data_IF_983222084688
#
_entry.id   IF_983222084688
#
_cell.length_a   1.000
_cell.length_b   1.000
_cell.length_c   1.000
_cell.angle_alpha   90.00
_cell.angle_beta   90.00
_cell.angle_gamma   90.00
#
_symmetry.space_group_name_H-M   'P 1'
#
loop_
_entity.id
_entity.type
_entity.pdbx_description
1 polymer ?
#
# COMPACT_ATOMS: atom_id res chain seq x y z
N UNK A 1 32.05 -49.73 47.25
CA UNK A 1 33.11 -49.21 46.80
C UNK A 1 33.39 -48.11 45.99
N UNK A 2 33.69 -46.91 45.40
CA UNK A 2 34.57 -45.93 44.95
C UNK A 2 32.48 -45.76 43.47
N UNK A 3 32.22 -44.77 43.37
CA UNK A 3 32.39 -43.43 41.97
C UNK A 3 32.51 -44.05 41.11
N UNK A 4 31.20 -43.62 39.92
CA UNK A 4 31.34 -41.79 39.59
C UNK A 4 30.08 -42.17 39.38
N UNK A 5 29.40 -40.61 40.09
CA UNK A 5 28.41 -39.94 39.48
C UNK A 5 28.81 -39.09 38.40
N UNK A 6 28.57 -38.91 37.09
CA UNK A 6 28.37 -38.26 36.08
C UNK A 6 27.16 -37.06 36.13
N UNK A 7 27.60 -36.17 37.06
CA UNK A 7 26.95 -34.82 36.75
C UNK A 7 26.63 -34.02 35.41
N UNK A 8 25.59 -34.35 34.56
CA UNK A 8 25.72 -33.73 33.51
C UNK A 8 25.48 -32.06 33.87
N UNK A 9 25.92 -31.13 33.85
CA UNK A 9 25.83 -29.96 33.94
C UNK A 9 24.75 -28.89 33.08
N UNK A 10 24.06 -28.74 32.95
CA UNK A 10 22.68 -27.89 32.37
C UNK A 10 23.75 -26.53 31.11
N UNK A 11 22.78 -27.56 29.74
CA UNK A 11 22.89 -26.21 28.82
C UNK A 11 21.78 -26.05 28.69
N UNK A 12 20.86 -25.84 29.38
CA UNK A 12 19.31 -25.52 29.10
C UNK A 12 18.99 -24.23 29.58
N UNK A 13 19.97 -23.70 30.65
CA UNK A 13 19.91 -22.00 31.33
C UNK A 13 20.49 -21.13 30.73
N UNK A 14 19.66 -20.23 29.79
CA UNK A 14 20.43 -18.80 29.56
C UNK A 14 19.22 -18.23 27.88
N UNK A 15 18.43 -19.04 27.77
CA UNK A 15 17.24 -17.97 27.80
C UNK A 15 17.10 -17.02 28.99
N UNK A 16 18.13 -16.38 29.17
CA UNK A 16 17.66 -15.17 29.90
C UNK A 16 16.42 -14.37 29.35
N UNK A 17 15.01 -14.89 30.16
CA UNK A 17 13.98 -13.75 29.58
C UNK A 17 14.51 -12.36 30.21
N UNK A 18 15.19 -11.73 28.62
CA UNK A 18 15.16 -10.07 28.78
C UNK A 18 14.12 -9.34 29.79
N UNK A 19 13.88 -9.77 30.56
CA UNK A 19 13.01 -8.73 31.78
C UNK A 19 13.63 -7.36 32.70
N UNK A 20 14.68 -6.73 31.11
CA UNK A 20 15.03 -5.09 31.93
C UNK A 20 15.00 -4.32 30.58
N UNK A 21 14.07 -4.84 29.09
CA UNK A 21 14.02 -4.48 27.78
C UNK A 21 12.87 -2.97 28.04
N UNK A 22 12.51 -2.66 28.53
CA UNK A 22 11.26 -1.52 28.97
C UNK A 22 11.90 0.01 29.13
N UNK A 23 13.11 0.25 29.00
CA UNK A 23 13.59 1.43 29.38
C UNK A 23 13.74 1.96 28.66
N UNK A 24 14.34 1.54 27.37
CA UNK A 24 15.07 2.61 26.11
C UNK A 24 14.54 1.95 24.86
N UNK A 25 14.45 2.58 23.33
CA UNK A 25 13.82 1.91 22.61
C UNK A 25 14.74 3.26 21.53
N UNK A 26 14.50 3.13 20.02
CA UNK A 26 15.51 3.93 19.11
C UNK A 26 13.90 4.29 18.46
N UNK A 27 14.13 5.21 17.67
CA UNK A 27 13.04 6.23 17.44
C UNK A 27 13.44 6.02 15.63
N UNK A 28 13.14 6.21 15.08
CA UNK A 28 13.56 6.29 13.08
C UNK A 28 12.71 7.64 12.77
N UNK A 29 13.18 8.74 12.70
CA UNK A 29 12.94 10.07 12.03
C UNK A 29 13.46 10.81 10.68
N UNK A 30 12.77 11.48 10.20
CA UNK A 30 13.39 12.47 9.79
C UNK A 30 13.76 14.12 10.09
N UNK A 31 15.24 14.60 9.95
CA UNK A 31 15.41 16.11 10.46
C UNK A 31 14.22 17.09 9.59
N UNK A 32 13.80 16.80 8.51
CA UNK A 32 12.25 17.02 7.79
C UNK A 32 10.99 16.51 7.94
N UNK A 33 10.23 17.00 8.01
CA UNK A 33 8.90 16.24 8.77
C UNK A 33 8.31 16.10 7.50
N UNK A 34 8.20 16.79 6.65
CA UNK A 34 7.54 16.16 5.22
C UNK A 34 8.27 15.47 4.64
N UNK A 35 9.44 14.79 5.01
CA UNK A 35 9.71 13.65 4.61
C UNK A 35 9.42 12.39 5.01
N UNK A 36 8.97 12.22 6.19
CA UNK A 36 8.98 11.14 6.57
C UNK A 36 9.31 11.11 8.45
N UNK A 37 8.82 10.06 9.01
CA UNK A 37 8.11 8.73 9.01
C UNK A 37 6.54 9.08 8.61
N UNK A 38 5.90 8.87 7.42
CA UNK A 38 4.40 9.11 7.44
C UNK A 38 4.00 7.90 8.26
N UNK A 39 2.24 8.60 8.43
CA UNK A 39 1.72 7.67 8.97
C UNK A 39 1.56 6.30 8.41
N UNK A 40 0.89 5.47 8.68
CA UNK A 40 0.73 4.07 8.29
C UNK A 40 -0.86 3.37 9.16
N UNK A 41 -1.34 2.19 8.64
CA UNK A 41 -2.71 1.30 9.24
C UNK A 41 -2.04 -0.08 8.72
N UNK A 42 -2.76 -0.92 9.56
CA UNK A 42 -2.44 -2.31 8.87
C UNK A 42 -3.32 -2.40 7.77
N UNK A 43 -4.57 -2.08 7.91
CA UNK A 43 -5.67 -2.28 6.60
C UNK A 43 -6.52 -3.83 7.20
N UNK A 44 -6.43 -4.22 8.59
CA UNK A 44 -7.38 -4.88 8.96
C UNK A 44 -8.49 -4.82 9.61
N UNK A 45 -8.98 -4.19 10.28
CA UNK A 45 -10.25 -3.45 10.84
C UNK A 45 -10.38 -2.09 10.84
N UNK A 46 -11.92 -1.77 10.99
CA UNK A 46 -12.59 -0.45 11.44
C UNK A 46 -13.27 -0.20 12.52
N UNK A 47 -12.98 0.94 13.18
CA UNK A 47 -12.85 2.34 12.02
C UNK A 47 -11.32 2.54 12.17
N UNK A 48 -10.90 2.88 10.99
CA UNK A 48 -9.58 3.36 10.62
C UNK A 48 -8.31 3.58 12.25
N UNK A 49 -8.62 4.46 13.05
CA UNK A 49 -7.92 4.82 13.92
C UNK A 49 -7.68 4.07 14.78
N UNK A 50 -8.42 2.42 15.27
CA UNK A 50 -8.26 1.42 15.50
C UNK A 50 -6.95 1.00 15.19
N UNK A 51 -6.94 1.14 13.86
CA UNK A 51 -5.74 -0.12 12.77
C UNK A 51 -4.91 0.37 12.45
N UNK A 52 -4.31 1.62 13.35
CA UNK A 52 -2.99 2.55 12.74
C UNK A 52 -1.86 2.21 13.38
N UNK A 53 -0.70 1.78 12.66
CA UNK A 53 0.91 1.40 13.33
C UNK A 53 0.99 2.48 13.87
N UNK A 54 1.59 2.54 15.43
CA UNK A 54 2.01 3.03 16.05
C UNK A 54 3.16 4.07 15.84
N UNK A 55 2.91 5.95 15.77
CA UNK A 55 3.65 6.64 15.26
C UNK A 55 4.19 7.84 16.47
N UNK A 56 5.61 8.12 16.88
CA UNK A 56 6.34 7.64 15.78
C UNK A 56 6.68 5.89 16.25
N UNK A 57 7.18 5.11 15.55
CA UNK A 57 7.26 3.67 16.00
C UNK A 57 8.38 3.66 17.18
N UNK A 58 8.04 2.76 17.95
CA UNK A 58 8.59 2.41 19.27
C UNK A 58 9.38 1.03 18.93
N UNK A 59 10.93 1.49 18.88
CA UNK A 59 11.63 0.10 18.44
C UNK A 59 12.35 -0.53 19.77
N UNK A 60 11.16 -1.52 20.59
CA UNK A 60 10.92 -2.59 21.19
C UNK A 60 10.98 -3.94 20.27
N UNK A 61 11.39 -4.51 19.43
CA UNK A 61 11.48 -6.18 19.02
C UNK A 61 10.30 -6.22 18.19
N UNK A 62 9.45 -5.47 17.30
CA UNK A 62 8.25 -6.10 16.90
C UNK A 62 8.37 -5.42 15.52
N UNK A 63 9.47 -4.84 15.00
CA UNK A 63 9.23 -4.58 13.06
C UNK A 63 8.18 -3.90 12.58
N UNK A 64 7.99 -3.06 13.57
CA UNK A 64 7.20 -1.75 12.61
C UNK A 64 7.26 -1.20 11.64
N UNK A 65 6.24 -1.18 10.37
CA UNK A 65 6.98 -0.88 9.53
C UNK A 65 7.51 0.54 9.15
N UNK A 66 8.32 0.81 8.90
CA UNK A 66 8.03 2.72 8.58
C UNK A 66 8.15 3.04 7.11
N UNK A 67 7.61 4.43 6.62
CA UNK A 67 7.13 4.90 5.22
C UNK A 67 8.10 6.48 4.92
N UNK A 68 8.64 6.33 3.96
CA UNK A 68 9.29 7.40 3.93
C UNK A 68 9.64 8.10 2.78
N UNK A 69 9.70 9.53 2.43
CA UNK A 69 9.92 10.01 1.21
C UNK A 69 11.60 9.13 0.61
N UNK A 70 11.34 9.14 -1.03
CA UNK A 70 12.88 9.09 -1.47
C UNK A 70 14.00 9.96 -0.98
N UNK A 71 15.10 9.75 -0.98
CA UNK A 71 15.94 10.38 -0.68
C UNK A 71 15.87 11.19 0.79
N UNK A 72 15.39 11.01 1.58
CA UNK A 72 14.68 11.28 2.83
C UNK A 72 16.25 10.97 4.19
N UNK A 73 16.55 11.79 4.20
CA UNK A 73 17.97 11.61 5.30
C UNK A 73 16.89 11.00 6.62
N UNK A 74 17.62 9.25 6.87
CA UNK A 74 16.94 8.94 8.05
C UNK A 74 17.60 9.58 9.59
N UNK A 75 17.67 9.20 10.42
CA UNK A 75 18.17 9.97 11.68
C UNK A 75 17.49 8.72 12.54
N UNK A 76 18.36 8.34 13.27
CA UNK A 76 18.07 7.38 14.86
C UNK A 76 18.06 8.19 16.07
N UNK A 77 17.40 7.97 16.95
CA UNK A 77 17.02 8.62 17.99
C UNK A 77 17.14 7.42 19.37
N UNK A 78 17.84 7.36 19.92
CA UNK A 78 17.97 6.88 21.60
C UNK A 78 16.71 7.61 22.64
N UNK A 79 15.81 6.90 23.14
CA UNK A 79 14.37 7.68 24.08
C UNK A 79 14.84 6.55 25.05
N UNK A 80 14.56 7.08 26.04
CA UNK A 80 14.42 6.17 27.27
C UNK A 80 13.53 7.04 28.10
N UNK A 81 12.44 6.24 28.74
CA UNK A 81 10.98 6.70 29.30
C UNK A 81 12.05 6.84 30.90
N UNK A 82 12.22 5.97 31.55
CA UNK A 82 12.67 5.56 32.85
C UNK A 82 14.17 4.94 32.91
N UNK A 83 15.01 5.51 34.08
CA UNK A 83 16.04 4.79 34.20
C UNK A 83 15.54 3.42 34.41
N UNK A 84 16.88 2.63 33.98
CA UNK A 84 16.97 1.24 34.40
C UNK A 84 17.27 0.86 35.51
N UNK A 85 16.11 -0.03 36.42
CA UNK A 85 16.46 0.09 37.68
C UNK A 85 17.75 -0.67 38.62
N UNK A 86 18.31 -1.57 37.45
CA UNK A 86 19.84 -1.75 37.94
C UNK A 86 21.08 -0.96 37.22
N UNK A 87 20.81 -0.51 36.24
CA UNK A 87 21.96 0.51 35.50
C UNK A 87 21.75 1.73 35.24
N UNK A 88 20.68 2.33 35.66
CA UNK A 88 20.27 3.92 35.82
C UNK A 88 20.04 4.42 34.45
N UNK A 89 20.17 5.51 34.47
CA UNK A 89 20.20 6.24 33.26
C UNK A 89 21.03 5.70 31.65
N UNK A 90 20.67 5.88 30.55
CA UNK A 90 21.24 6.08 29.60
C UNK A 90 22.32 7.03 29.36
N UNK A 91 23.62 7.24 29.27
CA UNK A 91 24.73 8.15 29.05
C UNK A 91 25.21 8.33 27.88
N UNK A 92 25.29 7.81 26.95
CA UNK A 92 25.62 7.33 26.04
C UNK A 92 25.29 5.91 24.77
N UNK A 93 25.71 5.95 23.49
CA UNK A 93 25.20 4.99 22.80
C UNK A 93 25.61 4.93 21.12
N UNK A 94 26.27 4.05 20.93
CA UNK A 94 27.13 4.05 19.57
C UNK A 94 25.72 2.74 18.04
N UNK A 95 26.23 2.64 16.97
CA UNK A 95 25.74 2.01 16.00
C UNK A 95 26.64 1.10 15.33
N UNK A 96 26.75 -0.22 15.98
CA UNK A 96 27.93 -1.06 15.45
C UNK A 96 27.20 -1.20 13.88
N UNK A 97 26.38 -1.48 13.48
CA UNK A 97 26.55 -2.21 11.88
C UNK A 97 24.81 -1.30 12.19
N UNK A 98 24.71 -1.05 10.43
CA UNK A 98 23.25 -0.14 9.81
C UNK A 98 23.34 -0.59 8.25
N UNK A 99 22.98 -1.61 7.71
CA UNK A 99 22.49 -1.82 6.79
C UNK A 99 21.20 -1.92 6.30
N UNK A 100 20.85 -0.97 5.33
CA UNK A 100 19.81 -0.95 4.39
C UNK A 100 19.45 -1.77 2.61
N UNK A 101 18.60 -2.98 3.07
CA UNK A 101 18.73 -4.24 2.00
C UNK A 101 17.20 -4.42 1.49
N UNK A 102 17.27 -4.33 -0.02
CA UNK A 102 16.07 -4.34 -0.60
C UNK A 102 15.51 -6.27 -0.49
N UNK A 103 14.25 -6.07 0.25
CA UNK A 103 13.31 -7.04 0.46
C UNK A 103 13.14 -7.65 -1.14
N UNK A 104 13.18 -7.27 -1.87
CA UNK A 104 12.81 -8.02 -3.03
C UNK A 104 13.82 -8.27 -3.80
N UNK A 105 15.03 -7.81 -3.94
CA UNK A 105 16.26 -8.48 -4.45
C UNK A 105 17.35 -9.14 -3.56
N UNK A 106 17.23 -8.66 -2.25
CA UNK A 106 18.62 -9.05 -1.09
C UNK A 106 19.35 -8.04 -1.28
N UNK A 107 19.63 -7.15 -2.55
CA UNK A 107 20.70 -6.21 -2.56
C UNK A 107 21.02 -5.76 -1.44
N UNK A 108 22.37 -5.13 -0.96
CA UNK A 108 22.57 -4.16 0.17
C UNK A 108 22.70 -2.71 -0.76
N UNK A 109 21.47 -1.79 -0.69
CA UNK A 109 21.19 -1.18 -0.95
C UNK A 109 22.46 0.16 -0.65
N UNK A 110 22.26 0.12 1.25
CA UNK A 110 23.46 1.51 1.84
C UNK A 110 23.89 0.72 3.05
N UNK A 111 25.59 0.55 3.38
CA UNK A 111 25.47 0.16 4.73
C UNK A 111 26.68 1.39 5.32
N UNK A 112 26.43 1.30 6.37
CA UNK A 112 27.55 2.51 6.83
C UNK A 112 28.29 1.86 8.11
N UNK A 113 29.54 2.16 7.88
CA UNK A 113 30.63 1.71 8.87
C UNK A 113 30.71 1.92 10.36
N UNK A 114 30.95 1.18 11.14
CA UNK A 114 30.94 1.23 12.52
C UNK A 114 31.16 3.04 13.04
N UNK A 115 29.89 3.49 13.98
CA UNK A 115 29.59 4.37 14.54
C UNK A 115 30.93 4.90 15.39
N UNK A 116 30.70 5.60 16.16
CA UNK A 116 31.52 6.33 17.52
C UNK A 116 30.52 5.97 18.33
N UNK A 117 30.82 6.10 19.42
CA UNK A 117 30.08 6.25 20.56
C UNK A 117 28.98 7.90 20.63
N UNK A 118 27.96 8.08 20.82
CA UNK A 118 27.59 9.04 20.81
C UNK A 118 26.43 9.61 22.06
N UNK A 119 26.78 10.78 22.42
CA UNK A 119 25.73 11.65 24.15
C UNK A 119 24.26 10.77 23.70
N UNK A 120 23.80 10.32 25.14
CA UNK A 120 22.30 9.30 24.60
C UNK A 120 21.06 10.25 24.44
N UNK A 121 21.63 11.74 24.05
CA UNK A 121 20.24 12.75 23.60
C UNK A 121 20.62 13.23 22.31
N UNK A 122 22.23 12.78 21.76
CA UNK A 122 22.64 12.95 20.43
C UNK A 122 21.81 11.73 19.61
N UNK A 123 21.52 12.10 17.72
CA UNK A 123 20.88 11.19 17.47
C UNK A 123 22.42 11.22 16.28
N UNK A 124 21.64 9.97 15.51
CA UNK A 124 22.91 9.16 14.90
C UNK A 124 22.27 9.51 13.04
N UNK A 125 22.75 10.29 12.53
CA UNK A 125 21.87 10.41 10.97
C UNK A 125 22.98 9.26 10.14
N UNK A 126 21.70 8.35 9.75
CA UNK A 126 22.16 7.30 8.57
C UNK A 126 22.08 7.88 7.34
N UNK A 127 22.13 9.40 6.79
CA UNK A 127 21.73 9.99 5.75
C UNK A 127 20.59 9.32 5.01
N UNK A 128 21.14 9.83 3.63
CA UNK A 128 19.80 9.87 2.81
C UNK A 128 19.28 8.58 2.09
N UNK A 129 17.81 8.24 2.14
CA UNK A 129 16.97 6.97 1.86
C UNK A 129 17.67 6.93 -0.10
N UNK A 130 17.34 5.45 -0.72
CA UNK A 130 17.49 5.83 -2.21
C UNK A 130 16.48 6.97 -2.75
N UNK A 131 16.74 7.35 -3.88
CA UNK A 131 16.07 7.97 -4.81
C UNK A 131 14.98 7.39 -5.59
N UNK A 132 14.36 6.22 -5.23
CA UNK A 132 13.46 5.81 -6.52
C UNK A 132 12.63 4.98 -4.88
N UNK A 133 11.52 4.36 -5.74
CA UNK A 133 10.68 3.24 -4.65
C UNK A 133 11.30 2.22 -4.28
N UNK A 134 11.27 1.91 -3.00
CA UNK A 134 11.47 0.64 -2.75
C UNK A 134 10.91 0.15 -1.35
N UNK A 135 10.97 -1.26 -1.38
CA UNK A 135 10.50 -1.97 -0.42
C UNK A 135 11.82 -2.70 0.34
N UNK A 136 12.18 -1.90 1.51
CA UNK A 136 13.40 -2.10 2.36
C UNK A 136 13.35 -3.01 3.29
N UNK A 137 14.86 -3.77 4.52
CA UNK A 137 14.72 -3.54 5.12
C UNK A 137 15.61 -3.48 5.85
N UNK A 138 15.68 -2.72 7.26
CA UNK A 138 17.34 -1.91 7.63
C UNK A 138 17.60 -2.70 9.16
N UNK A 139 18.54 -3.37 8.88
CA UNK A 139 19.36 -3.85 9.76
C UNK A 139 19.95 -3.37 10.72
N UNK A 140 20.48 -3.48 11.78
CA UNK A 140 21.22 -2.83 13.26
C UNK A 140 21.50 -2.96 13.91
N UNK A 141 23.13 -2.84 14.66
CA UNK A 141 23.20 -3.52 16.14
C UNK A 141 23.71 -2.16 16.56
N UNK A 142 23.12 -2.08 18.13
CA UNK A 142 23.17 -0.71 18.35
C UNK A 142 23.89 -0.88 20.22
N UNK A 143 25.03 -0.40 20.48
CA UNK A 143 25.47 -0.41 22.08
C UNK A 143 24.66 0.76 22.89
N UNK A 144 24.73 0.09 24.07
CA UNK A 144 24.60 1.82 24.99
C UNK A 144 24.81 1.59 26.33
N UNK A 145 25.09 2.59 26.72
CA UNK A 145 25.93 2.95 27.84
C UNK A 145 25.46 3.09 28.89
N UNK A 146 25.46 3.11 30.28
CA UNK A 146 24.61 3.30 30.97
C UNK A 146 25.32 3.58 32.02
N UNK A 147 24.89 4.79 33.38
CA UNK A 147 25.68 5.76 34.39
C UNK A 147 26.09 4.47 35.07
N UNK A 148 26.35 3.48 35.40
CA UNK A 148 26.92 2.46 36.17
C UNK A 148 27.86 2.16 35.51
N UNK A 149 28.54 2.58 34.56
CA UNK A 149 29.84 2.29 33.53
C UNK A 149 29.67 0.92 32.92
N UNK A 150 28.55 0.08 33.15
CA UNK A 150 28.54 -0.85 32.45
C UNK A 150 27.97 -0.33 31.23
N UNK A 151 28.67 -1.31 30.25
CA UNK A 151 28.51 -0.72 28.91
C UNK A 151 28.09 -1.95 28.16
N UNK A 152 26.57 -2.55 27.97
CA UNK A 152 26.29 -4.01 27.28
C UNK A 152 26.19 -3.61 25.75
N UNK A 153 26.71 -5.25 25.53
CA UNK A 153 26.77 -5.10 23.83
C UNK A 153 25.28 -5.19 23.69
N UNK A 154 24.55 -4.21 23.74
CA UNK A 154 23.14 -4.18 24.06
C UNK A 154 22.09 -4.83 23.02
N UNK A 155 22.28 -4.44 22.30
CA UNK A 155 21.08 -4.67 20.45
C UNK A 155 21.39 -5.57 19.41
N UNK A 156 20.95 -6.43 19.08
CA UNK A 156 20.44 -6.43 17.55
C UNK A 156 19.60 -6.87 16.75
N UNK A 157 18.83 -5.92 16.46
CA UNK A 157 17.49 -5.29 15.69
C UNK A 157 17.35 -5.16 14.29
N UNK A 158 16.29 -5.78 13.80
CA UNK A 158 15.92 -5.54 12.01
C UNK A 158 14.35 -4.95 12.16
N UNK A 159 14.78 -3.39 11.42
CA UNK A 159 13.41 -3.01 10.94
C UNK A 159 12.79 -3.66 9.58
N UNK A 160 11.91 -4.49 9.63
CA UNK A 160 11.84 -5.55 8.96
C UNK A 160 11.24 -4.80 7.37
N UNK A 161 10.15 -3.93 7.78
CA UNK A 161 9.78 -3.04 6.51
C UNK A 161 10.10 -1.76 6.61
N UNK A 162 10.76 -1.10 5.47
CA UNK A 162 10.66 0.57 5.48
C UNK A 162 10.60 0.35 3.98
N UNK A 163 9.48 1.18 3.58
CA UNK A 163 8.77 1.65 2.51
C UNK A 163 9.45 2.78 2.22
N UNK A 164 9.68 3.33 0.65
CA UNK A 164 10.21 4.17 0.30
C UNK A 164 9.65 4.86 -0.93
N UNK A 165 8.67 5.75 -0.72
CA UNK A 165 8.03 6.31 -1.55
C UNK A 165 8.20 7.65 -2.24
N UNK A 166 7.38 7.97 -3.40
CA UNK A 166 7.76 9.68 -3.92
C UNK A 166 7.34 10.91 -3.34
N UNK A 167 5.85 10.78 -2.48
CA UNK A 167 5.89 11.38 -1.35
C UNK A 167 4.57 10.87 -0.30
N UNK A 168 4.48 12.09 0.58
CA UNK A 168 3.30 11.43 1.73
C UNK A 168 2.26 10.97 0.57
N UNK A 169 1.18 9.57 1.20
CA UNK A 169 0.63 8.97 0.68
C UNK A 169 -0.85 9.46 0.67
N UNK A 170 -1.50 9.46 -0.64
CA UNK A 170 -2.64 10.54 -0.47
C UNK A 170 -3.89 9.67 -0.28
N UNK A 171 -5.37 10.52 -0.37
CA UNK A 171 -6.60 9.89 -0.18
C UNK A 171 -6.38 8.92 -1.53
N UNK A 172 -6.80 7.52 -1.10
CA UNK A 172 -7.94 7.21 0.05
C UNK A 172 -6.81 6.39 1.21
N UNK A 173 -5.34 6.52 0.81
CA UNK A 173 -4.19 5.48 0.96
C UNK A 173 -3.97 6.58 2.07
N UNK A 174 -4.32 8.05 2.84
CA UNK A 174 -3.94 8.53 3.67
C UNK A 174 -4.64 8.41 4.89
N UNK A 175 -4.00 7.65 6.10
CA UNK A 175 -2.86 6.76 6.06
C UNK A 175 -2.63 5.87 5.32
N UNK A 176 -1.64 5.27 4.72
CA UNK A 176 -1.40 4.15 3.65
C UNK A 176 -1.73 3.05 4.52
N UNK A 177 -2.29 1.93 3.82
CA UNK A 177 -2.23 0.15 4.16
C UNK A 177 -0.88 -0.20 3.82
N UNK A 178 -0.63 -1.08 5.44
CA UNK A 178 0.93 -1.96 5.23
C UNK A 178 0.65 -2.94 4.17
N UNK A 179 -0.40 -3.42 3.33
CA UNK A 179 -0.25 -4.94 2.51
C UNK A 179 -0.44 -4.18 0.96
N UNK A 180 -0.84 -2.71 0.91
CA UNK A 180 -1.04 -2.11 0.15
C UNK A 180 0.30 -1.99 -0.68
N UNK A 181 1.03 -1.18 0.23
CA UNK A 181 3.02 -0.65 0.40
C UNK A 181 3.82 -2.01 -0.18
N UNK A 182 3.40 -2.97 0.03
CA UNK A 182 3.99 -4.10 0.26
C UNK A 182 4.14 -3.99 -1.58
N UNK A 183 2.34 -4.32 -2.00
CA UNK A 183 2.14 -4.30 -3.46
C UNK A 183 2.67 -3.30 -4.07
N UNK A 184 2.46 -2.07 -3.60
CA UNK A 184 3.10 -0.97 -4.69
C UNK A 184 4.47 -0.84 -4.48
N UNK A 185 5.09 -1.00 -4.10
CA UNK A 185 6.87 -0.79 -3.32
C UNK A 185 7.02 -1.86 -4.29
N UNK A 186 6.92 -2.89 -4.37
CA UNK A 186 7.25 -4.04 -4.68
C UNK A 186 7.13 -4.01 -6.47
N UNK A 187 5.81 -3.73 -6.92
CA UNK A 187 5.54 -3.34 -8.51
C UNK A 187 6.32 -2.26 -9.10
N UNK A 188 6.37 -1.19 -8.00
CA UNK A 188 6.85 0.30 -8.56
C UNK A 188 8.49 0.38 -8.62
N UNK A 189 9.03 -0.97 -7.98
CA UNK A 189 10.19 -0.73 -7.99
C UNK A 189 11.31 -0.04 -8.54
N UNK A 190 12.23 1.04 -8.10
CA UNK A 190 13.03 1.53 -8.89
C UNK A 190 12.73 2.50 -9.83
N UNK A 191 11.10 3.34 -9.85
CA UNK A 191 10.61 4.82 -10.29
C UNK A 191 10.84 5.44 -9.06
N UNK A 192 11.33 6.18 -9.86
CA UNK A 192 11.58 7.92 -9.29
C UNK A 192 10.80 9.05 -9.72
N UNK A 193 9.39 8.63 -10.39
CA UNK A 193 8.91 9.94 -10.95
C UNK A 193 7.08 9.22 -11.12
N UNK A 194 6.17 10.30 -10.99
CA UNK A 194 4.80 9.57 -10.50
C UNK A 194 4.63 9.28 -11.77
N UNK A 195 4.59 9.46 -13.18
CA UNK A 195 3.64 9.06 -14.21
C UNK A 195 4.45 7.30 -14.18
N UNK A 196 6.14 7.16 -14.17
CA UNK A 196 6.39 6.10 -14.31
C UNK A 196 6.34 5.15 -13.33
N UNK A 197 5.98 5.36 -12.06
CA UNK A 197 5.35 5.02 -10.76
C UNK A 197 3.86 4.50 -10.97
N UNK A 198 2.91 5.25 -11.64
CA UNK A 198 1.91 4.70 -12.54
C UNK A 198 1.38 4.23 -13.51
N UNK A 199 2.75 4.20 -14.36
CA UNK A 199 2.75 3.13 -15.85
C UNK A 199 2.98 1.81 -15.06
N UNK A 200 4.05 1.89 -14.51
CA UNK A 200 4.65 0.44 -13.61
C UNK A 200 3.08 0.08 -12.97
N UNK A 201 2.76 0.79 -12.08
CA UNK A 201 1.81 -0.22 -11.38
C UNK A 201 0.20 -0.46 -12.24
N UNK A 202 -0.40 0.68 -13.14
CA UNK A 202 -1.09 0.15 -13.81
C UNK A 202 -0.72 -1.50 -15.31
N UNK A 203 0.57 -1.35 -15.34
CA UNK A 203 1.10 -2.63 -16.50
C UNK A 203 1.08 -4.15 -15.19
N UNK A 204 1.97 -3.81 -13.82
CA UNK A 204 1.89 -5.01 -12.96
C UNK A 204 0.09 -5.47 -12.80
N UNK A 205 -0.82 -4.83 -12.69
CA UNK A 205 -2.15 -4.79 -12.12
C UNK A 205 -2.59 -6.09 -13.58
N UNK A 206 -2.56 -5.62 -14.72
CA UNK A 206 -2.31 -6.21 -15.80
C UNK A 206 -2.33 -7.26 -15.90
N UNK A 207 -0.90 -7.41 -15.15
CA UNK A 207 -0.12 -8.81 -15.64
C UNK A 207 -0.36 -9.85 -14.19
N UNK A 208 -1.15 -9.06 -13.07
CA UNK A 208 -1.00 -10.17 -11.91
C UNK A 208 -2.67 -10.34 -11.20
N UNK A 209 -3.25 -9.29 -12.31
CA UNK A 209 -5.34 -9.60 -12.21
C UNK A 209 -5.80 -10.65 -12.86
N UNK A 210 -7.09 -10.83 -12.47
CA UNK A 210 -8.02 -11.86 -13.26
C UNK A 210 -9.04 -10.89 -13.92
N UNK A 211 -9.43 -10.26 -14.69
CA UNK A 211 -10.76 -9.96 -14.92
C UNK A 211 -11.70 -10.45 -14.86
N UNK A 212 -12.56 -10.68 -14.54
CA UNK A 212 -13.67 -11.83 -14.18
C UNK A 212 -15.24 -11.74 -15.28
N UNK A 213 -14.73 -10.80 -15.94
CA UNK A 213 -16.06 -10.47 -16.94
C UNK A 213 -17.46 -9.32 -16.58
N UNK A 214 -17.15 -8.78 -15.36
CA UNK A 214 -18.27 -7.89 -14.80
C UNK A 214 -18.94 -9.08 -13.68
N UNK A 215 -18.12 -10.61 -12.95
CA UNK A 215 -19.01 -10.97 -12.22
C UNK A 215 -19.06 -10.71 -10.84
N UNK A 216 -18.55 -11.58 -10.03
CA UNK A 216 -17.66 -11.41 -8.46
C UNK A 216 -17.38 -9.69 -8.17
N UNK A 217 -18.04 -8.75 -7.46
CA UNK A 217 -17.66 -7.45 -7.36
C UNK A 217 -17.25 -7.11 -5.39
N UNK A 218 -16.28 -6.54 -5.39
CA UNK A 218 -15.77 -6.21 -4.56
C UNK A 218 -15.91 -4.74 -4.30
N UNK A 219 -17.01 -3.85 -4.89
CA UNK A 219 -17.12 -2.64 -4.85
C UNK A 219 -18.97 -2.58 -4.07
N UNK A 220 -19.57 -1.68 -3.97
CA UNK A 220 -20.62 -2.06 -3.99
C UNK A 220 -20.96 0.04 -4.00
N UNK A 221 -22.19 0.44 -4.40
CA UNK A 221 -22.76 1.44 -4.41
C UNK A 221 -23.19 2.84 -3.30
N UNK A 222 -22.67 3.47 -3.14
CA UNK A 222 -23.68 4.21 -1.84
C UNK A 222 -24.67 4.63 -2.67
N UNK A 223 -25.74 4.43 -1.80
CA UNK A 223 -27.18 4.77 -2.19
C UNK A 223 -27.74 6.23 -1.38
N UNK A 224 -28.36 6.44 -1.71
CA UNK A 224 -29.57 8.12 -0.89
C UNK A 224 -30.48 6.85 -0.20
N UNK A 225 -30.89 7.62 1.22
CA UNK A 225 -31.90 7.37 2.10
C UNK A 225 -33.23 6.22 1.38
N UNK A 226 -33.29 6.58 0.17
CA UNK A 226 -34.60 5.96 -0.12
C UNK A 226 -33.80 4.51 -0.58
N UNK A 227 -32.79 4.18 -0.89
CA UNK A 227 -32.45 2.85 -1.49
C UNK A 227 -31.82 2.84 -2.79
N UNK A 228 -32.13 4.09 -3.65
CA UNK A 228 -31.66 4.31 -5.35
C UNK A 228 -30.08 4.62 -4.81
N UNK A 229 -29.68 4.39 -6.42
CA UNK A 229 -27.92 4.64 -6.83
C UNK A 229 -28.56 6.09 -7.38
N UNK A 230 -27.45 6.53 -6.85
CA UNK A 230 -27.30 7.79 -7.53
C UNK A 230 -26.63 7.43 -9.20
N UNK A 231 -26.95 8.30 -10.36
CA UNK A 231 -26.19 7.94 -11.56
C UNK A 231 -24.73 8.07 -11.68
N UNK A 232 -24.00 8.88 -10.54
CA UNK A 232 -22.82 9.60 -10.23
C UNK A 232 -22.55 9.03 -9.09
N UNK A 233 -23.15 7.95 -8.44
CA UNK A 233 -22.72 7.49 -7.02
C UNK A 233 -21.09 7.07 -6.69
N UNK A 234 -20.45 7.27 -5.58
CA UNK A 234 -19.41 6.96 -5.70
C UNK A 234 -19.41 5.42 -4.54
N UNK A 235 -18.32 4.87 -4.71
CA UNK A 235 -18.86 2.84 -4.05
C UNK A 235 -17.84 3.21 -2.82
N UNK A 236 -18.15 1.90 -2.36
CA UNK A 236 -17.29 1.70 -1.36
C UNK A 236 -16.61 -0.08 -2.00
N UNK A 237 -15.34 0.27 -1.79
CA UNK A 237 -14.22 -0.59 -1.99
C UNK A 237 -13.92 -2.01 -0.95
N UNK A 238 -14.30 -3.16 -0.88
CA UNK A 238 -13.78 -3.90 0.06
C UNK A 238 -12.26 -4.44 0.12
N UNK A 239 -11.10 -3.67 0.00
CA UNK A 239 -10.32 -3.94 -0.48
C UNK A 239 -9.63 -5.15 -0.26
N UNK A 240 -9.64 -5.18 1.38
CA UNK A 240 -8.97 -6.66 2.03
C UNK A 240 -9.75 -7.92 1.86
N UNK A 241 -10.89 -7.94 1.21
CA UNK A 241 -11.09 -8.88 0.29
C UNK A 241 -10.79 -9.03 -0.82
N UNK A 242 -10.88 -8.28 -2.07
CA UNK A 242 -10.26 -8.09 -3.19
C UNK A 242 -8.90 -8.92 -3.58
N UNK A 243 -7.72 -7.78 -2.22
CA UNK A 243 -6.34 -9.15 -1.94
C UNK A 243 -6.72 -10.26 -1.41
N UNK A 244 -7.27 -10.48 -0.78
CA UNK A 244 -7.61 -12.02 -0.17
C UNK A 244 -7.83 -12.76 -1.37
N UNK A 245 -8.52 -12.59 -2.54
CA UNK A 245 -9.20 -12.70 -3.85
C UNK A 245 -8.21 -12.87 -5.01
N UNK A 246 -6.52 -12.84 -4.52
CA UNK A 246 -5.66 -12.86 -5.43
C UNK A 246 -6.02 -11.63 -6.61
N UNK A 247 -6.49 -10.59 -6.66
CA UNK A 247 -6.76 -9.37 -7.53
C UNK A 247 -7.49 -9.90 -8.70
N UNK A 248 -8.47 -11.23 -8.47
CA UNK A 248 -9.80 -11.46 -9.09
C UNK A 248 -11.07 -10.44 -8.92
N UNK A 249 -11.59 -9.76 -10.01
CA UNK A 249 -12.44 -8.71 -9.71
C UNK A 249 -13.12 -7.82 -11.44
N UNK A 250 -14.09 -6.90 -11.20
CA UNK A 250 -14.35 -6.71 -12.43
C UNK A 250 -14.08 -5.07 -12.60
N UNK A 251 -14.11 -4.41 -13.54
CA UNK A 251 -13.36 -3.40 -13.98
C UNK A 251 -13.55 -2.24 -12.56
N UNK A 252 -14.52 -1.86 -11.99
CA UNK A 252 -14.65 -1.44 -10.69
C UNK A 252 -13.40 -1.58 -9.96
N UNK A 253 -13.45 -2.78 -9.33
CA UNK A 253 -12.31 -3.39 -8.30
C UNK A 253 -10.73 -3.02 -8.97
N UNK A 254 -10.41 -3.01 -10.63
CA UNK A 254 -9.49 -2.86 -10.94
C UNK A 254 -8.99 -1.51 -10.48
N UNK A 255 -10.26 -0.61 -11.11
CA UNK A 255 -9.89 0.93 -11.36
C UNK A 255 -9.26 1.42 -9.64
N UNK A 256 -10.35 0.73 -8.66
CA UNK A 256 -10.22 1.23 -7.30
C UNK A 256 -9.03 1.01 -7.12
N UNK A 257 -8.71 -0.18 -6.91
CA UNK A 257 -6.99 -0.62 -6.56
C UNK A 257 -5.76 0.01 -7.05
N UNK A 258 -6.24 0.26 -8.38
CA UNK A 258 -5.07 0.98 -9.16
C UNK A 258 -5.19 2.96 -8.34
N UNK A 259 -5.83 2.89 -7.78
CA UNK A 259 -6.10 4.41 -7.07
C UNK A 259 -5.08 4.14 -5.55
N UNK A 260 -5.69 3.12 -5.60
CA UNK A 260 -5.17 2.45 -4.05
C UNK A 260 -3.64 2.59 -4.24
N UNK A 261 -2.84 1.93 -4.90
CA UNK A 261 -1.91 1.76 -5.45
C UNK A 261 -0.75 3.08 -6.20
N UNK A 262 -1.27 3.76 -6.40
CA UNK A 262 -1.02 5.17 -7.37
C UNK A 262 -0.65 5.92 -5.65
N UNK A 263 -1.89 6.03 -4.96
CA UNK A 263 -1.79 7.26 -4.04
C UNK A 263 -1.14 6.78 -2.66
N UNK A 264 -0.76 5.23 -3.23
CA UNK A 264 -0.20 4.79 -1.81
C UNK A 264 1.28 5.07 -1.82
N UNK A 265 1.98 5.42 -2.79
CA UNK A 265 3.29 5.40 -2.93
C UNK A 265 3.69 6.96 -3.14
N UNK A 266 2.61 7.78 -3.15
CA UNK A 266 2.50 9.17 -2.50
C UNK A 266 2.55 10.02 -4.36
N UNK A 267 2.29 9.59 -5.83
CA UNK A 267 2.38 9.69 -6.88
C UNK A 267 1.67 10.88 -7.43
N UNK A 268 0.33 10.69 -7.55
CA UNK A 268 -0.89 11.57 -7.55
C UNK A 268 -1.84 11.51 -6.61
N UNK A 269 -2.80 12.67 -6.44
CA UNK A 269 -4.48 12.13 -5.91
C UNK A 269 -4.83 11.36 -6.88
N UNK A 270 -4.97 10.55 -7.71
CA UNK A 270 -5.72 9.71 -8.78
C UNK A 270 -7.11 9.61 -8.22
N UNK A 271 -8.02 10.11 -8.83
CA UNK A 271 -9.74 9.02 -8.69
C UNK A 271 -9.96 7.84 -9.92
N UNK A 272 -11.11 7.76 -9.62
CA UNK A 272 -11.46 6.38 -10.46
C UNK A 272 -13.01 7.48 -11.25
N UNK A 273 -13.08 7.12 -12.22
CA UNK A 273 -13.95 7.89 -13.77
C UNK A 273 -14.75 6.67 -14.39
N UNK A 274 -15.84 6.74 -14.78
CA UNK A 274 -16.60 6.12 -15.63
C UNK A 274 -16.61 6.96 -17.10
N UNK A 275 -16.56 6.00 -17.91
CA UNK A 275 -17.71 6.07 -19.46
C UNK A 275 -18.21 7.42 -19.22
N UNK A 276 -19.60 7.18 -18.84
CA UNK A 276 -20.60 7.42 -18.78
C UNK A 276 -21.75 7.55 -17.05
N UNK A 277 -22.46 8.20 -17.25
CA UNK A 277 -23.29 7.85 -15.84
C UNK A 277 -23.77 6.35 -15.70
N UNK A 278 -23.86 5.43 -14.51
CA UNK A 278 -24.68 4.78 -14.54
C UNK A 278 -26.10 4.85 -15.38
N UNK A 279 -26.30 3.53 -15.48
CA UNK A 279 -27.62 3.65 -16.42
C UNK A 279 -28.06 4.36 -17.82
N UNK A 280 -26.81 5.14 -18.24
CA UNK A 280 -27.37 6.25 -18.85
C UNK A 280 -27.26 5.96 -20.44
N UNK A 281 -25.96 4.87 -20.77
CA UNK A 281 -25.27 4.49 -21.94
C UNK A 281 -25.14 2.63 -22.06
N UNK A 282 -24.98 2.34 -23.33
CA UNK A 282 -24.08 1.35 -23.50
C UNK A 282 -23.08 1.46 -25.09
N UNK A 283 -22.21 0.89 -24.57
CA UNK A 283 -20.99 1.21 -25.99
C UNK A 283 -20.63 -0.52 -26.12
N UNK A 284 -19.85 -0.50 -27.56
CA UNK A 284 -19.22 -1.62 -28.37
C UNK A 284 -17.86 -1.26 -28.20
N UNK A 285 -17.25 -2.11 -27.82
CA UNK A 285 -15.48 -1.68 -27.24
C UNK A 285 -15.02 -2.23 -28.68
N UNK A 286 -14.00 -1.48 -28.67
CA UNK A 286 -12.82 -2.32 -29.59
C UNK A 286 -12.18 -3.70 -29.41
N UNK A 287 -11.08 -4.37 -30.19
CA UNK A 287 -10.63 -5.51 -29.72
C UNK A 287 -9.80 -5.06 -28.37
N UNK A 288 -10.15 -5.32 -27.29
CA UNK A 288 -9.22 -5.26 -25.90
C UNK A 288 -9.20 -6.89 -25.80
N UNK A 289 -7.83 -7.04 -24.79
CA UNK A 289 -7.17 -7.72 -23.84
C UNK A 289 -7.22 -7.98 -22.69
N UNK A 290 -8.65 -8.50 -21.78
CA UNK A 290 -8.82 -8.53 -20.31
C UNK A 290 -7.53 -9.02 -19.45
N UNK A 291 -7.33 -8.41 -18.28
CA UNK A 291 -6.36 -8.82 -17.88
C UNK A 291 -6.80 -10.30 -17.40
N UNK A 292 -5.78 -11.45 -17.24
CA UNK A 292 -5.43 -12.61 -16.70
C UNK A 292 -5.79 -13.61 -18.35
N UNK A 293 -6.51 -14.73 -18.03
CA UNK A 293 -7.10 -15.54 -19.11
C UNK A 293 -7.60 -15.78 -19.88
N UNK A 294 -8.54 -14.80 -20.17
CA UNK A 294 -9.45 -14.43 -21.05
C UNK A 294 -9.09 -14.34 -22.35
N UNK A 295 -9.59 -14.52 -23.64
CA UNK A 295 -9.40 -14.16 -24.64
C UNK A 295 -9.48 -12.78 -25.10
N UNK A 296 -8.23 -11.90 -25.88
CA UNK A 296 -9.21 -10.97 -26.75
C UNK A 296 -10.28 -10.77 -27.00
N UNK A 297 -11.32 -9.97 -27.00
CA UNK A 297 -12.46 -9.68 -27.82
C UNK A 297 -12.98 -8.07 -27.70
N UNK A 298 -13.96 -8.10 -28.36
CA UNK A 298 -15.05 -7.02 -28.74
C UNK A 298 -16.47 -7.33 -28.07
N UNK A 299 -16.86 -6.36 -26.93
CA UNK A 299 -17.64 -6.72 -25.98
C UNK A 299 -18.39 -5.66 -26.18
N UNK A 300 -19.90 -6.19 -25.70
CA UNK A 300 -21.22 -5.00 -25.04
C UNK A 300 -20.82 -4.54 -23.45
N UNK A 301 -20.53 -3.24 -23.25
CA UNK A 301 -20.70 -3.20 -22.05
C UNK A 301 -21.63 -1.79 -21.58
N UNK A 302 -22.06 -2.02 -20.21
CA UNK A 302 -22.87 -1.03 -19.81
C UNK A 302 -22.24 -0.02 -19.15
N UNK A 303 -21.08 0.27 -18.99
CA UNK A 303 -20.42 1.11 -18.67
C UNK A 303 -18.45 0.28 -18.40
N UNK A 304 -17.63 1.31 -18.55
CA UNK A 304 -16.62 0.89 -18.10
C UNK A 304 -15.71 1.79 -16.84
N UNK A 305 -15.58 1.33 -16.06
CA UNK A 305 -14.46 2.07 -14.99
C UNK A 305 -12.87 2.51 -14.76
N UNK A 306 -12.41 3.47 -14.73
CA UNK A 306 -10.79 3.43 -15.05
C UNK A 306 -10.51 4.72 -14.07
N UNK A 307 -9.12 4.34 -14.09
CA UNK A 307 -7.97 5.43 -12.66
C UNK A 307 -7.63 6.77 -14.23
N UNK A 308 -7.53 8.01 -13.06
CA UNK A 308 -6.98 9.33 -13.65
C UNK A 308 -6.30 10.27 -13.24
N UNK A 309 -5.91 11.04 -13.56
CA UNK A 309 -5.64 12.04 -12.92
C UNK A 309 -5.46 13.00 -14.35
N UNK A 310 -6.35 14.02 -13.84
CA UNK A 310 -6.40 15.31 -14.60
C UNK A 310 -7.24 14.98 -15.72
N UNK A 311 -6.58 14.63 -16.89
CA UNK A 311 -6.73 14.14 -18.42
C UNK A 311 -6.55 13.10 -18.90
N UNK A 312 -5.40 12.35 -17.97
CA UNK A 312 -4.98 11.43 -18.43
C UNK A 312 -5.26 9.87 -17.71
N UNK A 313 -5.19 8.80 -18.29
CA UNK A 313 -5.83 7.65 -18.25
C UNK A 313 -5.09 6.55 -17.84
N UNK A 314 -5.24 5.87 -16.76
CA UNK A 314 -4.41 4.53 -16.77
C UNK A 314 -5.63 3.45 -16.34
N UNK A 315 -5.31 2.27 -17.03
CA UNK A 315 -6.22 0.96 -16.51
C UNK A 315 -5.73 0.02 -16.39
N UNK A 316 -5.72 -1.24 -15.51
CA UNK A 316 -4.93 -1.66 -15.07
C UNK A 316 -6.07 -3.63 -15.48
N UNK A 317 -6.69 -2.98 -15.91
CA UNK A 317 -8.78 -3.72 -16.50
C UNK A 317 -8.22 -4.97 -17.57
N UNK A 318 -7.45 -3.61 -18.49
CA UNK A 318 -7.24 -4.18 -19.73
C UNK A 318 -6.07 -3.88 -20.82
N UNK A 319 -5.71 -4.22 -22.06
CA UNK A 319 -5.09 -3.84 -22.85
C UNK A 319 -5.55 -3.41 -24.06
N UNK A 320 -5.37 -2.92 -25.15
CA UNK A 320 -5.72 -2.36 -25.96
C UNK A 320 -4.98 -3.42 -27.22
N UNK A 321 -5.68 -4.16 -27.82
CA UNK A 321 -5.07 -4.88 -28.88
C UNK A 321 -5.21 -4.04 -30.46
N UNK A 322 -6.58 -3.88 -30.61
CA UNK A 322 -6.80 -3.39 -32.23
C UNK A 322 -6.48 -1.69 -31.95
N UNK A 323 -5.96 -0.85 -33.21
CA UNK A 323 -5.86 0.69 -32.52
C UNK A 323 -4.89 1.42 -32.29
N UNK A 324 -4.11 2.46 -32.06
CA UNK A 324 -2.95 3.15 -31.35
C UNK A 324 -3.80 4.24 -30.17
N UNK A 325 -3.32 3.74 -29.24
CA UNK A 325 -1.99 3.19 -28.79
C UNK A 325 -2.38 1.20 -28.31
N UNK A 326 -1.13 0.86 -28.50
CA UNK A 326 -1.23 -1.12 -28.33
C UNK A 326 -0.85 -0.91 -27.14
N UNK A 327 -1.44 -1.96 -26.10
CA UNK A 327 -1.01 -2.61 -24.70
C UNK A 327 -1.88 -2.18 -23.51
N UNK A 328 -1.19 -1.95 -22.56
CA UNK A 328 -1.66 -1.31 -21.35
C UNK A 328 -2.09 0.04 -21.44
N UNK A 329 -3.44 0.51 -21.04
CA UNK A 329 -3.28 1.94 -21.53
C UNK A 329 -2.84 3.05 -20.17
N UNK A 330 -1.63 3.87 -20.56
CA UNK A 330 -0.81 4.30 -19.27
C UNK A 330 -0.44 5.52 -19.72
N UNK A 331 -1.29 6.62 -18.62
CA UNK A 331 -1.50 7.87 -19.59
C UNK A 331 -1.32 8.01 -20.48
N UNK A 332 -2.69 7.66 -21.35
CA UNK A 332 -3.73 8.05 -22.38
C UNK A 332 -4.35 9.55 -21.78
N UNK A 333 -4.20 10.35 -23.06
CA UNK A 333 -5.76 11.66 -23.34
C UNK A 333 -6.96 10.75 -23.42
N UNK A 334 -7.53 10.83 -22.13
CA UNK A 334 -8.97 10.66 -22.18
C UNK A 334 -10.01 10.75 -22.88
N UNK A 335 -10.28 11.55 -23.69
CA UNK A 335 -11.48 11.85 -24.81
C UNK A 335 -10.94 12.23 -25.92
N UNK A 336 -9.42 11.63 -26.56
CA UNK A 336 -9.14 11.14 -27.67
C UNK A 336 -8.69 9.86 -27.73
N UNK A 337 -7.26 9.47 -27.33
CA UNK A 337 -6.52 8.18 -27.32
C UNK A 337 -7.00 7.53 -26.44
N UNK A 338 -7.55 7.45 -25.48
CA UNK A 338 -8.19 6.51 -24.73
C UNK A 338 -9.47 5.51 -25.55
N UNK A 339 -10.64 6.74 -25.43
CA UNK A 339 -11.95 6.65 -26.13
C UNK A 339 -11.80 6.12 -27.30
N UNK A 340 -10.83 6.28 -28.58
CA UNK A 340 -10.40 5.80 -29.56
C UNK A 340 -10.37 4.35 -29.73
N UNK A 341 -9.26 4.35 -28.40
CA UNK A 341 -8.78 2.83 -27.82
C UNK A 341 -9.46 1.86 -27.56
N UNK A 342 -10.80 2.62 -26.65
CA UNK A 342 -12.08 1.45 -26.51
C UNK A 342 -13.45 1.22 -27.02
N UNK A 343 -13.39 2.68 -27.43
CA UNK A 343 -14.70 2.78 -27.94
C UNK A 343 -15.01 2.82 -29.28
N UNK A 344 -15.73 1.21 -30.11
CA UNK A 344 -15.87 1.52 -31.29
C UNK A 344 -17.33 2.26 -31.88
N UNK A 345 -18.40 1.72 -31.00
CA UNK A 345 -19.66 2.86 -31.08
C UNK A 345 -20.55 2.48 -29.86
N UNK A 346 -21.29 3.90 -30.11
CA UNK A 346 -22.38 3.79 -28.38
C UNK A 346 -23.48 2.83 -29.16
N UNK A 347 -24.32 2.30 -28.61
CA UNK A 347 -25.34 1.46 -28.70
C UNK A 347 -26.87 2.31 -28.48
N UNK A 348 -26.00 3.06 -27.11
CA UNK A 348 -27.31 4.33 -26.82
C UNK A 348 -26.31 5.29 -25.74
N UNK A 349 -26.29 6.34 -25.57
CA UNK A 349 -26.30 7.30 -24.79
C UNK A 349 -24.91 8.00 -25.94
N UNK A 350 -23.47 8.54 -24.98
CA UNK A 350 -23.08 9.05 -25.08
C UNK A 350 -21.79 9.21 -24.44
N UNK A 351 -20.53 9.21 -25.13
CA UNK A 351 -19.07 9.56 -24.22
C UNK A 351 -18.89 10.58 -23.09
N UNK A 352 -19.25 10.80 -21.62
CA UNK A 352 -19.80 11.25 -20.66
C UNK A 352 -19.35 11.43 -19.78
N UNK A 353 -17.64 11.32 -19.76
CA UNK A 353 -17.07 10.88 -18.52
C UNK A 353 -17.82 11.17 -17.01
N UNK A 354 -18.48 10.35 -16.42
CA UNK A 354 -18.58 10.47 -14.71
C UNK A 354 -18.20 9.73 -13.54
N UNK A 355 -18.17 10.61 -12.91
CA UNK A 355 -19.12 12.31 -12.72
C UNK A 355 -17.47 13.18 -13.30
N UNK A 356 -17.84 14.25 -13.77
CA UNK A 356 -16.76 15.22 -13.83
C UNK A 356 -15.78 15.12 -13.48
N UNK A 357 -14.26 15.08 -13.55
CA UNK A 357 -13.24 14.68 -12.42
C UNK A 357 -13.44 13.49 -11.60
N UNK A 358 -14.04 12.94 -11.88
CA UNK A 358 -13.89 11.14 -10.97
C UNK A 358 -13.93 11.59 -9.44
N UNK A 359 -13.90 10.25 -8.65
CA UNK A 359 -14.48 10.10 -7.44
C UNK A 359 -13.10 9.61 -6.60
N UNK A 360 -12.92 9.40 -5.67
CA UNK A 360 -12.43 8.87 -4.77
C UNK A 360 -13.30 7.74 -4.19
N UNK A 361 -12.89 6.56 -3.82
CA UNK A 361 -13.50 5.05 -3.55
C UNK A 361 -13.43 5.51 -2.25
N UNK A 362 -14.36 4.74 -1.33
CA UNK A 362 -14.16 4.34 0.15
C UNK A 362 -13.26 3.20 0.50
N UNK A 363 -12.60 3.13 1.10
CA UNK A 363 -11.69 1.76 1.01
C UNK A 363 -12.07 1.14 2.31
N UNK A 364 -12.70 -0.10 2.33
CA UNK A 364 -12.65 -1.01 3.69
C UNK A 364 -12.32 -1.91 4.16
N UNK A 365 -11.91 -2.38 5.22
CA UNK A 365 -11.15 -3.35 5.87
C UNK A 365 -12.45 -4.52 6.00
N UNK A 366 -13.45 -4.18 6.39
CA UNK A 366 -14.11 -5.15 6.82
C UNK A 366 -14.64 -6.49 5.52
N UNK A 367 -15.06 -7.34 5.96
CA UNK A 367 -15.86 -8.49 4.98
C UNK A 367 -16.98 -7.69 4.14
N UNK A 368 -16.87 -7.90 2.89
CA UNK A 368 -18.09 -7.77 1.69
C UNK A 368 -19.50 -8.53 2.71
N UNK A 369 -20.21 -6.69 2.92
CA UNK A 369 -21.24 -7.53 3.54
C UNK A 369 -22.20 -8.54 2.54
N UNK A 370 -23.15 -8.79 3.74
CA UNK A 370 -23.77 -9.83 3.05
C UNK A 370 -24.88 -9.44 1.73
N UNK A 371 -25.42 -9.30 0.67
CA UNK A 371 -26.23 -8.65 0.00
C UNK A 371 -27.16 -8.04 1.30
N UNK A 372 -27.75 -7.20 0.97
CA UNK A 372 -28.68 -6.90 1.95
C UNK A 372 -29.92 -6.82 1.36
N UNK A 373 -31.26 -8.02 1.75
CA UNK A 373 -32.24 -7.98 0.87
C UNK A 373 -33.23 -6.49 1.39
N UNK A 374 -33.10 -4.67 0.65
CA UNK A 374 -33.54 -3.73 1.17
C UNK A 374 -33.77 -3.19 2.64
N UNK A 375 -34.02 -3.92 3.88
CA UNK A 375 -34.38 -2.91 4.44
C UNK A 375 -33.44 -2.16 5.60
N UNK A 376 -32.38 -1.88 5.67
CA UNK A 376 -31.22 -1.16 5.78
C UNK A 376 -30.90 0.32 5.01
N UNK A 377 -31.59 1.36 5.13
CA UNK A 377 -31.27 2.55 4.17
C UNK A 377 -29.48 3.00 4.30
N UNK A 378 -28.89 2.29 5.49
CA UNK A 378 -28.02 2.50 5.31
C UNK A 378 -26.71 1.83 4.56
N UNK A 379 -26.86 0.71 4.20
CA UNK A 379 -26.26 -0.54 3.45
C UNK A 379 -26.01 -0.02 2.34
N UNK A 380 -24.61 -0.13 1.55
CA UNK A 380 -24.45 -0.32 0.13
C UNK A 380 -25.64 -0.92 -0.51
N UNK A 381 -25.50 -1.01 -1.36
CA UNK A 381 -26.83 -1.70 -2.59
C UNK A 381 -26.27 -2.63 -2.85
N UNK A 382 -26.42 -3.94 -2.82
CA UNK A 382 -25.59 -4.94 -4.27
C UNK A 382 -26.68 -5.11 -4.94
N UNK A 383 -26.03 -4.28 -6.23
CA UNK A 383 -27.16 -4.66 -7.83
C UNK A 383 -27.13 -5.54 -8.12
N UNK A 384 -28.25 -5.87 -7.98
CA UNK A 384 -28.89 -7.18 -8.76
C UNK A 384 -28.90 -6.50 -10.72
N UNK A 385 -27.55 -6.59 -11.21
CA UNK A 385 -27.73 -6.42 -12.73
C UNK A 385 -27.23 -5.24 -13.58
N UNK A 386 -25.69 -4.99 -12.92
CA UNK A 386 -25.22 -3.87 -13.53
C UNK A 386 -24.15 -4.05 -13.68
N UNK A 387 -23.59 -5.71 -13.75
CA UNK A 387 -21.79 -5.59 -14.35
C UNK A 387 -22.42 -6.32 -16.01
N UNK A 388 -21.05 -5.66 -16.89
CA UNK A 388 -21.58 -5.91 -17.90
C UNK A 388 -21.58 -7.23 -19.16
N UNK A 389 -22.32 -8.26 -18.35
CA UNK A 389 -22.93 -9.11 -18.79
C UNK A 389 -24.40 -9.69 -18.40
N UNK A 390 -25.41 -8.94 -18.49
CA UNK A 390 -26.80 -9.51 -18.48
C UNK A 390 -27.31 -10.32 -19.74
N UNK A 391 -27.34 -11.54 -19.82
CA UNK A 391 -28.39 -11.83 -20.95
C UNK A 391 -29.52 -11.53 -20.75
N UNK A 392 -30.12 -10.84 -21.65
CA UNK A 392 -32.08 -10.67 -21.74
C UNK A 392 -32.24 -11.59 -21.69
N UNK A 393 -33.46 -12.20 -20.78
CA UNK A 393 -34.43 -13.28 -21.16
C UNK A 393 -35.52 -11.95 -21.64
#
# INVERSE_FOLDING_TARGET
MGRKAFVVICACLLILVNCSYGAWWIELSSPNPADGPFSLRWGQKEPPDADKVPLPPRWLINGDPCCFKVGATVRLSLKQDAPDPIHGRVVGWGVGYLTLYSRITGQVLRTYPDAYFLPADQPYDFGPLVEWIEYAQLEMAVYVVYESGWAEEGYHGFVDEIFIVLDAPKAPMDPAWVSVLRISCEWARGESTNDGAANMLAQKLWENGEYNGGYTAFTRYVCDGSGNISPNATEYFYLREFIANRFVGQCNDFADFLVCLITSVGAFQAAVQRTHPLGSGAFHTEVIDPAGSRPSQDVNWQYHQFCIYGTDVWDGCLSFVSGSPQGVPKKLARDTVYYDGLVAYYLFGQWQPSPPGGFIPGVYASSLPQWCSSSNPNAPCGGKGYGPNCPSS
#
